data_IF_540060567527
#
_entry.id   IF_540060567527
#
_cell.length_a   1.000
_cell.length_b   1.000
_cell.length_c   1.000
_cell.angle_alpha   90.00
_cell.angle_beta   90.00
_cell.angle_gamma   90.00
#
_symmetry.space_group_name_H-M   'P 1'
#
loop_
_entity.id
_entity.type
_entity.pdbx_description
1 polymer ?
#
# COMPACT_ATOMS: atom_id res chain seq x y z
N UNK A 1 -0.28 11.71 8.65
CA UNK A 1 -1.88 12.58 8.86
C UNK A 1 -2.61 11.97 7.61
N UNK A 2 -1.84 11.54 6.24
CA UNK A 2 -3.32 10.90 5.29
C UNK A 2 -4.31 9.87 5.71
N UNK A 3 -4.01 8.67 6.25
CA UNK A 3 -5.33 8.07 6.74
C UNK A 3 -5.80 8.51 7.63
N UNK A 4 -4.99 9.33 8.82
CA UNK A 4 -5.49 10.33 9.80
C UNK A 4 -6.62 11.09 9.25
N UNK A 5 -7.04 11.88 8.17
CA UNK A 5 -7.34 12.85 7.58
C UNK A 5 -8.37 11.72 7.03
N UNK A 6 -8.45 10.80 6.26
CA UNK A 6 -9.12 9.84 5.75
C UNK A 6 -10.58 9.58 6.77
N UNK A 7 -9.81 8.96 7.53
CA UNK A 7 -10.61 8.17 8.58
C UNK A 7 -11.54 9.36 9.42
N UNK A 8 -11.13 10.31 9.34
CA UNK A 8 -11.85 11.93 10.30
C UNK A 8 -12.79 12.01 9.28
N UNK A 9 -12.50 12.53 8.47
CA UNK A 9 -13.80 13.31 7.52
C UNK A 9 -15.00 11.92 7.29
N UNK A 10 -14.19 10.58 6.89
CA UNK A 10 -15.49 9.33 6.66
C UNK A 10 -16.19 9.12 8.19
N UNK A 11 -15.53 9.05 8.81
CA UNK A 11 -16.41 9.49 10.24
C UNK A 11 -17.44 10.45 10.42
N UNK A 12 -16.96 11.87 9.78
CA UNK A 12 -18.03 12.62 10.10
C UNK A 12 -19.10 12.45 9.41
N UNK A 13 -18.68 12.39 8.24
CA UNK A 13 -19.85 12.03 6.91
C UNK A 13 -20.45 10.84 7.18
N UNK A 14 -20.15 10.24 7.92
CA UNK A 14 -21.19 9.19 8.22
C UNK A 14 -22.61 9.41 8.99
N UNK A 15 -21.60 9.71 10.43
CA UNK A 15 -22.12 10.73 11.59
C UNK A 15 -23.89 11.97 10.80
N UNK A 16 -23.00 12.39 10.05
CA UNK A 16 -23.84 13.34 9.60
C UNK A 16 -25.00 13.13 8.91
N UNK A 17 -24.89 11.95 7.45
CA UNK A 17 -25.77 11.68 6.78
C UNK A 17 -26.35 10.93 7.88
N UNK A 18 -26.21 9.89 8.24
CA UNK A 18 -26.96 9.05 8.91
C UNK A 18 -27.81 9.64 10.25
N UNK A 19 -27.35 10.35 11.23
CA UNK A 19 -28.33 11.05 11.99
C UNK A 19 -29.24 12.22 11.32
N UNK A 20 -28.88 12.46 10.19
CA UNK A 20 -29.86 13.95 9.56
C UNK A 20 -30.94 12.98 8.83
N UNK A 21 -30.69 11.72 8.04
CA UNK A 21 -31.86 11.31 7.18
C UNK A 21 -32.62 10.14 8.38
N UNK A 22 -32.13 9.91 9.70
CA UNK A 22 -32.78 9.17 10.73
C UNK A 22 -33.83 9.63 11.40
N UNK A 23 -33.30 11.18 11.46
CA UNK A 23 -34.12 11.99 12.24
C UNK A 23 -35.18 12.55 11.37
N UNK A 24 -34.73 12.94 10.41
CA UNK A 24 -35.53 13.70 9.10
C UNK A 24 -36.76 12.47 8.57
N UNK A 25 -36.18 10.91 8.73
CA UNK A 25 -37.42 10.34 7.81
C UNK A 25 -38.20 9.33 8.80
N UNK A 26 -37.54 9.31 10.38
CA UNK A 26 -38.03 8.47 10.88
C UNK A 26 -38.42 9.39 12.50
N UNK A 27 -38.38 10.26 12.48
CA UNK A 27 -38.46 11.34 13.93
C UNK A 27 -37.45 10.71 14.76
N UNK A 28 -36.40 9.82 14.90
CA UNK A 28 -35.62 8.94 15.44
C UNK A 28 -34.47 9.56 15.93
N UNK A 29 -34.20 10.06 17.03
CA UNK A 29 -33.03 10.37 17.25
C UNK A 29 -32.25 9.81 18.76
N UNK A 30 -30.75 9.38 18.31
CA UNK A 30 -29.81 9.11 19.62
C UNK A 30 -30.04 10.05 20.92
N UNK A 31 -30.37 9.64 22.31
CA UNK A 31 -30.42 10.73 23.07
C UNK A 31 -28.94 10.97 23.33
N UNK A 32 -28.64 12.55 23.53
CA UNK A 32 -27.68 13.37 23.67
C UNK A 32 -26.63 12.89 24.42
N UNK A 33 -26.66 12.02 25.72
CA UNK A 33 -25.86 11.38 26.77
C UNK A 33 -25.10 10.28 26.22
N UNK A 34 -25.33 10.01 24.89
CA UNK A 34 -25.04 8.30 24.35
C UNK A 34 -24.23 9.09 23.01
N UNK A 35 -24.45 10.39 22.48
CA UNK A 35 -23.91 11.00 21.56
C UNK A 35 -22.27 11.79 22.41
N UNK A 36 -22.23 11.83 23.13
CA UNK A 36 -21.70 12.30 24.00
C UNK A 36 -20.64 11.50 24.80
N UNK A 37 -21.10 10.78 24.95
CA UNK A 37 -20.34 9.40 25.00
C UNK A 37 -19.18 8.66 23.73
N UNK A 38 -20.07 8.98 22.87
CA UNK A 38 -19.38 8.20 21.00
C UNK A 38 -18.47 8.95 21.05
N UNK A 39 -18.85 10.63 21.27
CA UNK A 39 -17.69 11.55 21.23
C UNK A 39 -16.21 11.47 21.67
N UNK A 40 -16.62 10.95 23.03
CA UNK A 40 -15.41 11.37 23.93
C UNK A 40 -14.91 9.37 23.63
N UNK A 41 -15.53 8.54 23.41
CA UNK A 41 -14.40 7.52 22.81
C UNK A 41 -13.81 7.03 21.58
N UNK A 42 -15.04 8.28 20.83
CA UNK A 42 -13.73 8.73 19.36
C UNK A 42 -12.81 9.27 19.38
N UNK A 43 -12.52 10.30 20.06
CA UNK A 43 -11.31 11.01 20.44
C UNK A 43 -10.54 10.19 20.83
N UNK A 44 -10.78 9.34 22.14
CA UNK A 44 -9.52 8.51 22.51
C UNK A 44 -9.12 7.79 21.82
N UNK A 45 -10.35 7.03 20.82
CA UNK A 45 -9.27 6.48 20.01
C UNK A 45 -8.50 7.06 18.76
N UNK A 46 -8.56 8.42 18.23
CA UNK A 46 -7.80 9.09 17.21
C UNK A 46 -6.61 9.58 18.22
N UNK A 47 -6.45 9.66 19.46
CA UNK A 47 -4.88 10.00 20.48
C UNK A 47 -4.42 8.85 20.15
N UNK A 48 -4.63 8.02 20.29
CA UNK A 48 -3.82 6.34 19.58
C UNK A 48 -3.66 6.30 18.50
N UNK A 49 -3.77 7.05 17.46
CA UNK A 49 -3.78 7.05 16.20
C UNK A 49 -1.59 7.54 15.77
N UNK A 50 -1.52 8.26 16.74
CA UNK A 50 -0.17 9.08 16.84
C UNK A 50 0.71 8.21 17.05
N UNK A 51 0.46 7.30 17.79
CA UNK A 51 1.20 6.12 18.43
C UNK A 51 1.80 4.70 17.63
N UNK A 52 0.76 4.81 16.51
CA UNK A 52 0.82 4.13 15.55
C UNK A 52 1.88 3.53 14.34
N UNK A 53 2.14 2.54 13.99
CA UNK A 53 3.62 2.48 13.24
C UNK A 53 3.17 2.17 12.08
N UNK A 54 2.40 3.23 11.42
CA UNK A 54 1.97 3.21 10.12
C UNK A 54 3.40 3.29 9.07
N UNK A 55 2.84 2.31 7.88
CA UNK A 55 3.91 2.23 7.04
C UNK A 55 4.73 3.59 6.26
N UNK A 56 6.11 3.88 6.51
CA UNK A 56 6.24 5.10 5.60
C UNK A 56 6.76 5.06 3.90
N UNK A 57 5.83 6.21 3.37
CA UNK A 57 6.59 6.23 1.82
C UNK A 57 7.83 6.50 1.78
N UNK A 58 8.64 5.70 0.83
CA UNK A 58 9.74 5.49 0.36
C UNK A 58 10.39 7.08 -0.26
N UNK A 59 8.93 7.70 -0.41
CA UNK A 59 8.75 8.73 -1.44
C UNK A 59 8.40 9.90 -0.72
N UNK A 60 8.32 11.10 -1.05
CA UNK A 60 7.45 12.37 -0.61
C UNK A 60 5.86 12.17 -1.58
N UNK A 61 5.51 12.23 -0.14
CA UNK A 61 3.64 11.73 -0.42
C UNK A 61 3.07 13.41 -1.27
N UNK A 62 2.73 13.39 -2.50
CA UNK A 62 1.77 14.48 -2.97
C UNK A 62 0.48 14.27 -2.47
N UNK A 63 -0.12 15.45 -1.67
CA UNK A 63 -1.01 15.48 -1.43
C UNK A 63 -2.23 15.28 -2.16
N UNK A 64 -2.76 14.68 -2.29
CA UNK A 64 -4.21 14.79 -3.11
C UNK A 64 -5.56 14.90 -2.34
N UNK A 65 -5.86 16.32 -1.92
CA UNK A 65 -6.70 16.42 -1.42
C UNK A 65 -8.08 15.68 -1.71
N UNK A 66 -8.39 16.01 -3.28
CA UNK A 66 -9.36 15.78 -3.88
C UNK A 66 -9.70 14.00 -4.03
N UNK A 67 -8.56 13.36 -3.91
CA UNK A 67 -9.04 11.86 -3.74
C UNK A 67 -9.12 11.37 -2.40
N UNK A 68 -8.68 12.48 -1.54
CA UNK A 68 -9.04 11.99 -0.23
C UNK A 68 -10.06 12.26 0.29
N UNK A 69 -11.01 13.56 -0.30
CA UNK A 69 -12.32 13.87 -0.05
C UNK A 69 -12.65 12.63 -0.73
N UNK A 70 -13.40 12.20 -1.76
CA UNK A 70 -13.77 11.33 -2.42
C UNK A 70 -13.72 9.96 -1.96
N UNK A 71 -12.48 9.46 -1.74
CA UNK A 71 -12.65 8.58 -0.78
C UNK A 71 -13.35 8.41 0.33
N UNK A 72 -13.28 9.54 1.29
CA UNK A 72 -13.74 9.27 2.38
C UNK A 72 -15.31 9.43 2.17
N UNK A 73 -15.77 10.20 1.23
CA UNK A 73 -17.27 10.77 1.16
C UNK A 73 -17.91 8.79 0.17
N UNK A 74 -17.00 7.90 -0.28
CA UNK A 74 -17.52 6.66 -0.66
C UNK A 74 -17.58 6.01 0.76
N UNK A 75 -16.43 5.69 1.37
CA UNK A 75 -16.01 4.97 2.39
C UNK A 75 -17.43 5.40 3.33
N UNK A 76 -17.74 6.67 3.76
CA UNK A 76 -18.69 7.09 4.65
C UNK A 76 -20.09 7.00 3.93
N UNK A 77 -20.45 6.97 2.97
CA UNK A 77 -22.00 6.85 2.50
C UNK A 77 -21.54 4.93 2.50
N UNK A 78 -21.13 4.22 2.39
CA UNK A 78 -21.39 2.57 2.10
C UNK A 78 -21.50 2.71 3.89
N UNK A 79 -20.76 3.13 5.18
CA UNK A 79 -20.63 3.05 6.14
C UNK A 79 -21.94 3.27 6.46
N UNK A 80 -22.38 4.22 6.12
CA UNK A 80 -24.13 5.03 6.40
C UNK A 80 -24.69 3.98 5.67
N UNK A 81 -24.96 3.55 4.75
CA UNK A 81 -25.93 2.37 4.06
C UNK A 81 -26.21 0.84 4.78
N UNK A 82 -24.69 0.64 5.28
CA UNK A 82 -24.62 -0.50 6.43
C UNK A 82 -25.12 -0.34 7.94
N UNK A 83 -25.24 0.76 8.06
CA UNK A 83 -25.66 1.14 9.80
C UNK A 83 -27.12 1.64 9.65
N UNK A 84 -27.68 1.72 8.60
CA UNK A 84 -29.22 1.57 8.05
C UNK A 84 -29.33 0.54 8.07
N UNK A 85 -28.45 -0.35 6.96
CA UNK A 85 -28.83 -1.90 7.28
C UNK A 85 -28.97 -2.69 8.33
N UNK A 86 -28.47 -2.13 9.54
CA UNK A 86 -28.33 -2.69 10.94
C UNK A 86 -29.64 -2.00 11.88
N UNK A 87 -29.79 -0.93 11.74
CA UNK A 87 -30.88 -0.12 11.88
C UNK A 87 -32.12 -1.32 11.87
N UNK A 88 -32.57 -1.29 10.40
CA UNK A 88 -34.05 -2.18 9.85
C UNK A 88 -33.51 -3.54 10.32
N UNK A 89 -32.19 -4.05 10.52
CA UNK A 89 -32.52 -5.55 11.01
C UNK A 89 -32.69 -5.59 11.92
N UNK A 90 -32.63 -5.01 13.35
CA UNK A 90 -32.81 -4.83 14.62
C UNK A 90 -34.36 -4.20 14.97
N UNK A 91 -34.79 -3.18 13.97
CA UNK A 91 -36.05 -2.90 13.90
C UNK A 91 -37.23 -3.95 13.39
N UNK A 92 -36.94 -4.65 12.08
CA UNK A 92 -37.47 -5.19 12.09
C UNK A 92 -37.56 -7.04 12.09
N UNK A 93 -36.39 -7.40 12.32
CA UNK A 93 -36.40 -8.83 13.03
C UNK A 93 -36.27 -9.06 13.88
N UNK A 94 -35.97 -8.29 15.20
CA UNK A 94 -35.54 -8.11 16.82
C UNK A 94 -37.25 -7.31 17.07
N UNK A 95 -37.53 -7.06 16.44
CA UNK A 95 -38.74 -5.65 16.99
C UNK A 95 -38.54 -5.16 18.33
N UNK A 96 -37.01 -4.35 17.78
CA UNK A 96 -37.04 -3.06 18.50
C UNK A 96 -37.33 -1.99 17.92
N UNK A 97 -38.59 -1.72 18.04
CA UNK A 97 -39.61 -0.37 17.50
C UNK A 97 -38.58 1.01 17.56
N UNK A 98 -38.50 1.87 16.56
CA UNK A 98 -37.74 3.28 16.64
C UNK A 98 -38.89 4.01 17.42
N UNK A 99 -38.54 4.36 18.30
CA UNK A 99 -39.50 5.51 19.14
C UNK A 99 -39.47 6.85 19.05
N UNK A 100 -40.32 7.47 18.38
CA UNK A 100 -40.44 9.10 18.44
C UNK A 100 -39.56 9.85 19.43
N UNK A 101 -38.80 10.75 19.00
CA UNK A 101 -38.76 11.99 19.99
C UNK A 101 -39.68 12.21 20.99
N UNK A 102 -40.72 12.75 20.52
CA UNK A 102 -42.06 13.15 21.79
C UNK A 102 -43.02 12.45 21.92
N UNK A 103 -42.35 10.89 22.19
CA UNK A 103 -43.30 9.49 22.51
C UNK A 103 -42.20 9.31 24.20
N UNK A 104 -43.54 9.77 25.29
CA UNK A 104 -42.96 9.38 26.92
C UNK A 104 -43.80 7.74 26.52
N UNK A 105 -42.61 6.78 26.00
CA UNK A 105 -42.38 5.49 26.77
C UNK A 105 -41.60 5.18 27.63
N UNK A 106 -41.55 4.10 28.19
CA UNK A 106 -41.06 3.13 29.31
C UNK A 106 -39.65 3.41 28.94
N UNK A 107 -38.70 3.64 30.13
CA UNK A 107 -37.20 3.46 29.68
C UNK A 107 -36.27 2.46 29.17
N UNK A 108 -37.42 0.81 29.45
CA UNK A 108 -36.92 -0.51 29.26
C UNK A 108 -37.26 -0.26 27.61
N UNK A 109 -37.89 0.47 26.65
CA UNK A 109 -38.33 0.13 25.55
C UNK A 109 -37.42 0.59 24.61
N UNK A 110 -36.70 1.49 25.14
CA UNK A 110 -35.46 2.51 24.41
C UNK A 110 -34.08 1.20 23.80
N UNK A 111 -34.08 0.32 24.12
CA UNK A 111 -33.01 -0.88 23.26
C UNK A 111 -32.42 -0.57 22.13
N UNK A 112 -33.31 0.09 21.16
CA UNK A 112 -32.73 0.12 20.12
C UNK A 112 -31.40 0.84 19.96
N UNK A 113 -31.76 2.48 20.96
CA UNK A 113 -30.74 3.37 21.09
C UNK A 113 -29.70 2.89 21.78
N UNK A 114 -29.71 1.97 22.79
CA UNK A 114 -28.18 1.52 23.12
C UNK A 114 -27.40 -0.04 21.96
N UNK A 115 -28.58 -0.19 20.91
CA UNK A 115 -28.12 -1.11 19.92
C UNK A 115 -27.25 -0.13 18.83
N UNK A 116 -28.31 0.90 18.61
CA UNK A 116 -27.48 1.56 17.91
C UNK A 116 -26.39 2.47 18.12
N UNK A 117 -26.41 2.84 19.21
CA UNK A 117 -25.26 3.36 19.75
C UNK A 117 -23.93 2.63 19.84
N UNK A 118 -23.92 1.02 20.20
CA UNK A 118 -23.14 0.07 19.88
C UNK A 118 -22.78 0.08 18.84
N UNK A 119 -23.02 -0.51 17.82
CA UNK A 119 -23.28 0.15 16.29
C UNK A 119 -22.18 1.55 15.71
N UNK A 120 -22.89 2.11 16.34
CA UNK A 120 -22.37 3.80 15.83
C UNK A 120 -20.93 3.89 16.20
N UNK A 121 -20.89 4.01 17.68
CA UNK A 121 -19.53 3.34 18.07
C UNK A 121 -18.69 2.41 17.58
N UNK A 122 -18.72 1.52 17.43
CA UNK A 122 -17.86 0.51 17.29
C UNK A 122 -17.62 0.49 15.69
N UNK A 123 -18.64 0.66 15.03
CA UNK A 123 -18.36 0.31 13.36
C UNK A 123 -16.91 1.56 12.70
N UNK A 124 -17.00 2.77 12.92
CA UNK A 124 -16.21 3.82 12.81
C UNK A 124 -15.12 3.17 13.52
N UNK A 125 -14.98 2.95 14.77
CA UNK A 125 -13.42 2.39 15.33
C UNK A 125 -13.04 1.37 14.98
N UNK A 126 -13.61 0.36 14.28
CA UNK A 126 -12.89 -1.12 13.21
C UNK A 126 -12.20 -0.59 11.55
N UNK A 127 -13.17 0.89 11.15
CA UNK A 127 -12.55 1.07 10.37
C UNK A 127 -11.65 1.82 10.27
N UNK A 128 -10.99 2.51 11.32
CA UNK A 128 -9.81 2.74 11.93
C UNK A 128 -8.30 1.89 11.15
N UNK A 129 -8.67 0.73 11.23
CA UNK A 129 -7.71 -0.52 10.92
C UNK A 129 -7.48 -0.37 9.06
N UNK A 130 -8.48 -0.21 8.70
CA UNK A 130 -8.79 -0.48 7.37
C UNK A 130 -8.10 0.63 6.88
N UNK A 131 -8.21 2.35 7.29
CA UNK A 131 -8.04 3.24 7.00
C UNK A 131 -6.38 3.47 6.83
N UNK A 132 -6.32 3.01 7.87
CA UNK A 132 -4.47 3.13 7.73
C UNK A 132 -3.60 2.79 6.97
N UNK A 133 -3.91 2.20 6.08
CA UNK A 133 -3.02 1.62 5.02
C UNK A 133 -3.77 1.81 3.79
N UNK A 134 -3.42 2.16 2.64
CA UNK A 134 -3.86 2.32 1.24
C UNK A 134 -3.91 0.55 0.65
N UNK A 135 -3.14 -0.27 1.15
CA UNK A 135 -3.91 -2.22 1.06
C UNK A 135 -4.51 -2.47 1.81
N UNK A 136 -4.28 -3.83 1.44
CA UNK A 136 -5.38 -4.29 2.70
C UNK A 136 -5.21 -4.23 4.27
N UNK A 137 -5.98 -4.51 4.51
CA UNK A 137 -5.61 -4.40 6.67
C UNK A 137 -4.73 -5.82 6.83
N UNK A 138 -4.66 -6.15 5.82
CA UNK A 138 -4.02 -7.96 6.70
C UNK A 138 -1.84 -7.84 6.00
N UNK A 139 -2.16 -6.91 5.48
CA UNK A 139 -0.73 -6.49 4.69
C UNK A 139 0.18 -5.97 5.59
N UNK A 140 -0.37 -5.09 7.06
CA UNK A 140 0.36 -4.26 7.61
C UNK A 140 -0.22 -4.96 9.03
N UNK A 141 -0.05 -5.41 10.03
CA UNK A 141 -0.67 -5.89 11.31
C UNK A 141 -0.63 -4.28 11.89
N UNK A 142 -1.36 -3.97 13.26
CA UNK A 142 -1.54 -2.95 13.83
C UNK A 142 -0.23 -3.37 14.80
N UNK A 143 -0.04 -1.71 15.19
CA UNK A 143 1.00 -2.26 16.82
C UNK A 143 -0.04 -2.64 17.74
N UNK A 144 0.64 -4.10 18.71
CA UNK A 144 -0.50 -4.46 19.53
C UNK A 144 -0.70 -3.46 20.51
N UNK A 145 -0.38 -2.59 20.73
CA UNK A 145 -0.85 -1.68 21.59
C UNK A 145 -1.79 -1.02 21.25
N UNK A 146 -1.98 0.17 19.77
CA UNK A 146 -2.82 0.47 18.96
C UNK A 146 -3.77 -0.53 18.93
N UNK A 147 -4.10 -1.52 19.15
CA UNK A 147 -4.99 -2.43 19.00
C UNK A 147 -5.53 -2.65 20.08
N UNK A 148 -4.94 -2.98 20.87
CA UNK A 148 -5.85 -2.83 22.29
C UNK A 148 -6.06 -2.00 22.73
N UNK A 149 -6.50 -0.72 22.28
CA UNK A 149 -6.72 0.56 23.15
C UNK A 149 -8.21 0.78 22.26
N UNK A 150 -7.99 0.35 20.78
CA UNK A 150 -9.17 0.54 20.59
C UNK A 150 -10.27 -0.75 20.30
N UNK A 151 -9.58 -1.82 20.82
CA UNK A 151 -10.37 -3.06 20.90
C UNK A 151 -11.09 -2.80 22.42
N UNK A 152 -10.17 -2.24 23.59
CA UNK A 152 -10.55 -2.39 24.91
C UNK A 152 -12.08 -0.62 24.90
N UNK A 153 -11.46 0.27 24.06
CA UNK A 153 -12.78 0.80 24.37
C UNK A 153 -14.04 0.22 23.30
N UNK A 154 -14.16 -0.74 22.82
CA UNK A 154 -15.19 -1.47 22.56
C UNK A 154 -16.18 -2.55 23.47
N UNK A 155 -14.66 -3.02 24.20
CA UNK A 155 -14.95 -3.82 25.52
C UNK A 155 -15.90 -2.94 26.55
N UNK A 156 -15.42 -1.47 26.83
CA UNK A 156 -16.11 -0.44 27.51
C UNK A 156 -17.42 -0.54 27.06
N UNK A 157 -17.22 -0.09 25.71
CA UNK A 157 -18.54 0.33 24.98
C UNK A 157 -19.77 -0.93 25.44
N UNK A 158 -19.47 -2.37 25.36
CA UNK A 158 -20.19 -3.10 25.33
C UNK A 158 -20.71 -3.87 26.62
N UNK A 159 -19.46 -3.77 27.65
CA UNK A 159 -20.12 -3.40 29.73
C UNK A 159 -20.55 -2.50 29.87
N UNK A 160 -20.99 -1.41 29.03
CA UNK A 160 -21.49 -0.35 29.25
C UNK A 160 -23.27 -0.47 29.35
N UNK A 161 -23.09 -1.11 27.82
CA UNK A 161 -24.69 -1.48 27.38
C UNK A 161 -25.19 -3.14 27.78
N UNK A 162 -24.41 -4.33 28.12
CA UNK A 162 -24.84 -5.31 28.52
C UNK A 162 -25.49 -5.08 30.08
N UNK A 163 -24.65 -4.22 31.13
CA UNK A 163 -24.28 -4.20 32.66
C UNK A 163 -25.82 -3.04 32.52
N UNK A 164 -26.20 -2.16 31.77
CA UNK A 164 -27.27 -1.19 31.58
C UNK A 164 -26.91 -0.28 32.79
N UNK A 165 -28.31 0.68 33.05
CA UNK A 165 -28.47 1.64 34.17
C UNK A 165 -28.83 2.66 33.75
N UNK A 166 -28.62 4.06 34.01
CA UNK A 166 -29.27 5.22 33.62
C UNK A 166 -29.03 5.65 32.53
N UNK A 167 -27.72 5.10 32.26
CA UNK A 167 -27.45 5.78 30.88
C UNK A 167 -27.86 5.01 29.33
N UNK A 168 -28.57 3.55 29.18
CA UNK A 168 -28.50 2.84 28.30
C UNK A 168 -29.86 1.53 28.90
N UNK A 169 -30.61 1.03 28.50
CA UNK A 169 -31.23 0.14 28.75
C UNK A 169 -30.84 -1.39 28.30
N UNK A 170 -30.74 -1.88 29.43
CA UNK A 170 -30.34 -3.09 29.35
C UNK A 170 -30.33 -4.05 28.12
N UNK A 171 -29.44 -4.20 27.22
CA UNK A 171 -29.11 -5.49 26.45
C UNK A 171 -28.84 -6.61 26.58
N UNK A 172 -29.14 -7.72 26.52
CA UNK A 172 -28.66 -9.32 26.16
C UNK A 172 -27.20 -9.33 25.84
N UNK A 173 -26.28 -9.97 26.70
CA UNK A 173 -24.97 -10.08 26.02
C UNK A 173 -24.65 -10.38 25.11
N UNK A 174 -25.85 -11.77 24.40
CA UNK A 174 -25.52 -12.49 23.54
C UNK A 174 -25.91 -11.59 21.85
N UNK A 175 -26.72 -10.96 22.19
CA UNK A 175 -27.18 -9.27 20.70
C UNK A 175 -26.37 -8.55 20.95
N UNK A 176 -25.68 -8.24 22.11
CA UNK A 176 -24.75 -7.18 22.09
C UNK A 176 -22.95 -7.40 21.43
N UNK A 177 -23.04 -9.22 22.02
CA UNK A 177 -21.79 -9.29 21.13
C UNK A 177 -22.02 -9.58 19.78
N UNK A 178 -23.46 -10.07 19.07
CA UNK A 178 -23.50 -10.20 17.67
C UNK A 178 -23.22 -8.34 17.17
N UNK A 179 -24.08 -7.65 17.65
CA UNK A 179 -23.72 -6.06 17.40
C UNK A 179 -22.12 -6.13 16.72
N UNK A 180 -21.02 -6.25 17.64
CA UNK A 180 -19.66 -6.45 17.78
C UNK A 180 -19.51 -7.27 16.72
N UNK A 181 -19.84 -8.57 16.59
CA UNK A 181 -19.39 -9.14 15.64
C UNK A 181 -19.83 -8.97 13.64
N UNK A 182 -20.85 -7.89 13.67
CA UNK A 182 -21.75 -7.53 12.66
C UNK A 182 -20.57 -6.64 12.56
N UNK A 183 -20.32 -5.50 13.35
CA UNK A 183 -19.41 -4.58 13.19
C UNK A 183 -17.83 -4.93 12.55
N UNK A 184 -17.33 -6.51 12.88
CA UNK A 184 -16.08 -6.86 12.29
C UNK A 184 -16.14 -7.26 11.37
N UNK A 185 -17.31 -8.05 10.78
CA UNK A 185 -18.24 -8.14 9.32
C UNK A 185 -18.40 -6.95 8.43
N UNK A 186 -18.76 -5.94 8.59
CA UNK A 186 -18.89 -4.11 7.94
C UNK A 186 -17.44 -3.67 8.00
N UNK A 187 -16.24 -3.72 8.50
CA UNK A 187 -15.04 -3.41 8.90
C UNK A 187 -14.37 -4.36 7.44
N UNK A 188 -14.51 -5.84 7.54
CA UNK A 188 -14.06 -6.28 6.19
C UNK A 188 -14.33 -6.05 4.86
N UNK A 189 -15.48 -5.93 5.13
CA UNK A 189 -16.20 -5.57 3.63
C UNK A 189 -15.94 -4.32 3.08
N UNK A 190 -15.65 -3.26 4.42
CA UNK A 190 -15.47 -1.82 3.73
C UNK A 190 -13.80 -1.95 3.66
N UNK A 191 -13.58 -2.89 3.69
CA UNK A 191 -11.41 -2.73 3.39
C UNK A 191 -11.62 -3.40 2.17
N UNK A 192 -12.25 -4.31 1.49
CA UNK A 192 -12.16 -4.33 0.54
C UNK A 192 -12.87 -3.57 -0.22
N UNK A 193 -14.04 -2.91 -0.29
CA UNK A 193 -14.55 -1.64 -1.19
C UNK A 193 -13.37 -0.18 -0.80
N UNK A 194 -12.41 -0.13 0.22
CA UNK A 194 -11.53 1.04 -0.08
C UNK A 194 -10.22 0.55 -0.77
N UNK A 195 -9.79 -0.86 -1.07
CA UNK A 195 -9.01 -1.64 -1.77
C UNK A 195 -9.24 -1.27 -3.25
N UNK A 196 -10.43 -1.61 -3.51
CA UNK A 196 -10.78 -1.96 -5.04
C UNK A 196 -11.19 -0.43 -5.71
N UNK A 197 -11.39 0.87 -4.43
CA UNK A 197 -11.48 2.22 -4.96
C UNK A 197 -10.46 2.39 -5.08
N UNK A 198 -9.01 2.17 -4.68
CA UNK A 198 -7.74 2.76 -4.74
C UNK A 198 -7.14 1.87 -5.58
N UNK A 199 -7.10 0.82 -5.88
CA UNK A 199 -7.14 0.26 -7.36
C UNK A 199 -7.27 0.77 -8.33
N UNK A 200 -8.82 0.92 -8.44
CA UNK A 200 -9.58 1.55 -9.80
C UNK A 200 -9.09 3.22 -9.78
N UNK A 201 -8.79 3.60 -9.10
CA UNK A 201 -8.87 5.50 -9.08
C UNK A 201 -7.45 5.68 -10.20
N UNK A 202 -7.93 6.30 -10.63
CA UNK A 202 -7.03 6.51 -12.01
C UNK A 202 -6.86 8.17 -12.07
N UNK A 203 -6.13 8.49 -12.08
CA UNK A 203 -6.09 10.29 -12.49
C UNK A 203 -6.98 11.04 -13.69
N UNK A 204 -7.54 9.71 -14.75
CA UNK A 204 -8.52 10.06 -15.58
C UNK A 204 -9.65 9.75 -14.92
N UNK A 205 -9.76 9.21 -13.87
CA UNK A 205 -10.97 8.99 -12.98
C UNK A 205 -11.34 10.54 -12.11
N UNK A 206 -10.34 11.33 -11.83
CA UNK A 206 -10.26 12.19 -11.01
C UNK A 206 -10.68 13.12 -12.15
N UNK A 207 -10.25 13.25 -13.54
CA UNK A 207 -9.99 14.34 -14.07
C UNK A 207 -12.04 14.36 -15.23
N UNK A 208 -12.46 12.83 -14.75
CA UNK A 208 -13.76 13.00 -15.22
C UNK A 208 -14.83 13.12 -14.23
N UNK A 209 -14.52 12.77 -13.16
CA UNK A 209 -15.63 13.28 -11.84
C UNK A 209 -15.39 14.93 -11.77
N UNK A 210 -14.18 15.32 -11.73
CA UNK A 210 -14.16 16.59 -11.41
C UNK A 210 -13.52 17.70 -12.49
N UNK A 211 -14.00 17.82 -13.71
CA UNK A 211 -13.80 18.71 -15.21
C UNK A 211 -13.31 20.26 -14.72
N UNK A 212 -11.96 20.44 -14.74
CA UNK A 212 -11.47 21.24 -14.46
C UNK A 212 -10.45 21.55 -16.19
N UNK A 213 -10.45 22.73 -16.45
CA UNK A 213 -10.14 23.02 -17.94
C UNK A 213 -8.41 22.59 -17.52
N UNK A 214 -8.01 22.92 -16.84
CA UNK A 214 -6.55 22.57 -16.24
C UNK A 214 -6.22 20.98 -16.35
N UNK A 215 -6.92 20.77 -15.66
CA UNK A 215 -7.03 19.18 -15.59
C UNK A 215 -7.20 18.23 -17.10
N UNK A 216 -8.66 18.53 -17.70
CA UNK A 216 -8.31 18.19 -18.92
C UNK A 216 -7.05 18.54 -19.63
N UNK A 217 -6.54 19.55 -19.85
CA UNK A 217 -5.19 19.98 -20.64
C UNK A 217 -3.86 19.29 -19.99
N UNK A 218 -4.13 18.92 -18.65
CA UNK A 218 -2.77 17.89 -18.19
C UNK A 218 -3.42 16.43 -18.15
N UNK A 219 -4.48 16.40 -18.35
CA UNK A 219 -4.41 14.71 -18.67
C UNK A 219 -4.21 14.46 -20.49
N UNK A 220 -4.31 15.48 -21.60
CA UNK A 220 -4.19 15.76 -22.39
C UNK A 220 -2.70 15.45 -22.79
N UNK A 221 -1.92 16.21 -22.59
CA UNK A 221 -0.44 16.47 -22.15
C UNK A 221 0.20 14.80 -21.69
N UNK A 222 -0.32 14.05 -20.26
CA UNK A 222 -0.13 12.99 -20.31
C UNK A 222 -0.48 12.36 -21.33
N UNK A 223 -1.72 11.70 -21.90
CA UNK A 223 -2.01 11.28 -23.37
C UNK A 223 -0.61 11.62 -24.33
N UNK A 224 -0.63 12.53 -24.88
CA UNK A 224 0.98 12.82 -25.86
C UNK A 224 1.92 12.59 -25.25
N UNK A 225 2.03 12.32 -24.22
CA UNK A 225 3.74 12.23 -23.57
C UNK A 225 3.66 10.37 -23.68
N UNK A 226 2.35 9.79 -23.03
CA UNK A 226 2.41 8.13 -23.19
C UNK A 226 2.82 7.95 -24.96
N UNK A 227 2.01 8.91 -25.89
CA UNK A 227 2.09 8.40 -27.09
C UNK A 227 3.66 8.63 -27.33
N UNK A 228 4.01 9.67 -27.12
CA UNK A 228 5.67 9.90 -27.48
C UNK A 228 6.35 9.10 -27.04
N UNK A 229 6.12 8.29 -25.82
CA UNK A 229 7.63 7.53 -25.57
C UNK A 229 7.05 6.27 -25.77
N UNK A 230 6.20 5.48 -25.99
CA UNK A 230 5.82 4.11 -26.91
C UNK A 230 6.69 4.27 -28.36
N UNK A 231 6.09 5.60 -28.84
CA UNK A 231 6.87 6.03 -29.89
C UNK A 231 8.20 5.67 -29.99
N UNK A 232 9.07 6.16 -28.92
CA UNK A 232 10.64 6.00 -28.96
C UNK A 232 11.21 4.76 -28.17
N UNK A 233 9.86 4.29 -27.52
CA UNK A 233 10.25 2.55 -27.28
C UNK A 233 10.59 1.75 -28.02
N UNK A 234 9.15 2.16 -29.25
CA UNK A 234 9.46 1.15 -30.58
C UNK A 234 10.57 1.49 -31.35
N UNK A 235 11.16 2.55 -31.35
CA UNK A 235 11.92 3.05 -32.28
C UNK A 235 13.37 2.04 -31.40
N UNK A 236 13.25 2.35 -30.20
CA UNK A 236 14.53 1.49 -29.64
C UNK A 236 14.38 0.31 -30.09
N UNK A 237 13.30 -0.14 -29.72
CA UNK A 237 13.16 -2.36 -29.85
C UNK A 237 13.96 -2.19 -31.05
N UNK A 238 13.25 -1.52 -32.05
CA UNK A 238 14.21 -1.89 -33.72
C UNK A 238 15.22 -1.78 -33.43
N UNK A 239 16.20 -0.57 -33.05
CA UNK A 239 17.53 -0.68 -33.18
C UNK A 239 17.84 -1.65 -32.43
N UNK A 240 17.61 -2.01 -31.10
CA UNK A 240 17.58 -3.37 -30.40
C UNK A 240 18.13 -4.55 -31.30
N UNK A 241 16.51 -4.73 -31.91
CA UNK A 241 16.52 -5.51 -32.47
C UNK A 241 17.54 -5.80 -33.81
N UNK A 242 17.87 -4.93 -33.99
CA UNK A 242 18.83 -4.79 -35.51
C UNK A 242 20.46 -5.12 -35.03
N UNK A 243 20.86 -4.18 -33.48
CA UNK A 243 22.04 -4.96 -32.64
C UNK A 243 22.20 -6.26 -32.57
N UNK A 244 21.17 -6.64 -32.16
CA UNK A 244 21.00 -8.55 -31.62
C UNK A 244 21.19 -9.13 -33.07
N UNK A 245 20.64 -8.72 -34.07
CA UNK A 245 20.55 -9.83 -35.55
C UNK A 245 22.60 -9.12 -36.00
N UNK A 246 22.66 -8.27 -35.87
CA UNK A 246 24.52 -7.77 -36.39
C UNK A 246 25.17 -8.54 -35.73
N UNK A 247 25.01 -8.87 -34.00
CA UNK A 247 25.97 -9.58 -33.10
C UNK A 247 25.84 -11.05 -33.58
N UNK A 248 24.80 -11.53 -33.84
CA UNK A 248 24.22 -13.21 -34.36
C UNK A 248 25.26 -13.16 -35.71
N UNK A 249 25.28 -12.31 -36.65
CA UNK A 249 25.56 -12.19 -37.91
C UNK A 249 27.52 -12.35 -37.80
N UNK A 250 27.93 -11.52 -36.39
CA UNK A 250 29.19 -11.49 -36.39
C UNK A 250 29.87 -12.98 -35.69
N UNK A 251 29.13 -13.00 -34.52
CA UNK A 251 29.38 -14.77 -34.19
C UNK A 251 29.56 -15.43 -35.00
N UNK A 252 28.29 -15.79 -35.77
CA UNK A 252 28.16 -16.56 -36.76
C UNK A 252 29.61 -16.77 -37.94
N UNK A 253 30.10 -15.59 -38.33
CA UNK A 253 30.80 -14.80 -39.26
C UNK A 253 32.50 -15.62 -38.61
N UNK A 254 32.66 -15.50 -37.56
CA UNK A 254 33.34 -15.67 -36.78
C UNK A 254 33.72 -17.49 -36.92
N UNK A 255 32.73 -17.88 -36.04
CA UNK A 255 32.88 -19.49 -36.23
C UNK A 255 32.52 -20.05 -37.68
N UNK A 256 32.27 -19.42 -38.34
CA UNK A 256 32.92 -19.37 -40.18
C UNK A 256 33.99 -19.52 -40.42
N UNK A 257 34.66 -18.38 -40.23
CA UNK A 257 36.59 -18.10 -39.97
C UNK A 257 37.14 -19.41 -39.20
N UNK A 258 36.51 -19.80 -38.11
CA UNK A 258 37.18 -21.04 -37.37
C UNK A 258 37.26 -22.30 -38.39
N UNK A 259 35.91 -22.27 -39.08
CA UNK A 259 35.38 -23.89 -39.22
C UNK A 259 36.23 -23.75 -40.92
N UNK A 260 36.85 -22.61 -41.55
CA UNK A 260 37.42 -22.11 -43.09
C UNK A 260 39.02 -22.79 -42.39
N UNK A 261 39.58 -22.12 -41.82
CA UNK A 261 41.06 -23.20 -41.46
C UNK A 261 41.27 -24.34 -41.01
N UNK A 262 39.80 -25.08 -40.13
CA UNK A 262 39.99 -26.67 -40.15
C UNK A 262 40.07 -27.49 -41.70
N UNK A 263 39.71 -26.73 -42.79
CA UNK A 263 39.27 -27.50 -44.04
C UNK A 263 40.57 -27.41 -45.10
N UNK A 264 41.71 -26.26 -44.51
CA UNK A 264 42.68 -26.32 -45.52
C UNK A 264 43.83 -27.31 -45.31
N UNK A 265 43.45 -28.21 -44.10
CA UNK A 265 44.44 -29.61 -43.65
C UNK A 265 44.14 -30.90 -43.99
N UNK A 266 44.54 -31.16 -44.84
CA UNK A 266 44.49 -32.46 -45.84
C UNK A 266 45.71 -32.36 -46.85
N UNK A 267 46.23 -31.44 -47.55
CA UNK A 267 47.06 -30.91 -48.21
C UNK A 267 48.74 -31.47 -47.75
N UNK A 268 48.59 -29.95 -47.24
CA UNK A 268 50.30 -29.70 -46.52
C UNK A 268 50.77 -30.55 -45.84
N UNK A 269 49.88 -31.46 -45.21
CA UNK A 269 50.54 -32.55 -44.21
C UNK A 269 50.82 -33.76 -44.86
N UNK A 270 50.55 -33.99 -46.32
CA UNK A 270 51.31 -35.33 -47.32
C UNK A 270 52.29 -34.81 -47.63
N UNK A 271 52.99 -33.66 -48.06
CA UNK A 271 54.34 -32.62 -48.75
C UNK A 271 55.34 -32.77 -47.97
N UNK A 272 54.80 -32.49 -46.17
CA UNK A 272 55.74 -32.66 -45.19
C UNK A 272 56.47 -33.63 -44.77
N UNK A 273 54.95 -35.14 -44.72
CA UNK A 273 55.40 -36.42 -44.68
C UNK A 273 56.38 -37.27 -45.84
N UNK A 274 56.36 -36.71 -46.91
CA UNK A 274 57.19 -37.52 -48.41
C UNK A 274 58.70 -36.63 -48.16
N UNK A 275 58.45 -35.23 -47.88
CA UNK A 275 60.12 -34.41 -48.01
C UNK A 275 61.11 -34.79 -46.62
N UNK A 276 59.99 -34.88 -45.22
CA UNK A 276 60.85 -35.78 -44.33
C UNK A 276 61.03 -37.53 -44.25
N UNK A 277 60.56 -38.16 -45.40
CA UNK A 277 61.30 -39.52 -45.27
C UNK A 277 62.89 -39.67 -46.29
N UNK A 278 63.38 -38.15 -46.64
CA UNK A 278 64.58 -38.23 -47.61
C UNK A 278 65.52 -37.39 -47.08
N UNK A 279 66.24 -37.64 -45.80
CA UNK A 279 67.82 -37.24 -45.00
C UNK A 279 67.94 -37.54 -43.74
N UNK A 280 68.22 -38.38 -43.28
CA UNK A 280 69.07 -38.68 -42.04
C UNK A 280 70.31 -37.30 -42.23
N UNK A 281 70.64 -36.61 -40.45
CA UNK A 281 71.94 -36.66 -40.06
C UNK A 281 72.14 -35.06 -40.19
N UNK A 282 72.68 -34.73 -39.36
CA UNK A 282 73.51 -32.97 -39.50
C UNK A 282 72.59 -31.51 -39.14
N UNK A 283 72.95 -30.80 -38.61
CA UNK A 283 74.48 -30.73 -37.26
C UNK A 283 73.92 -29.38 -36.41
N UNK A 284 74.48 -29.66 -34.97
CA UNK A 284 74.86 -28.43 -33.96
C UNK A 284 75.31 -27.25 -35.13
N UNK A 285 75.05 -25.65 -34.91
CA UNK A 285 75.98 -24.99 -34.72
C UNK A 285 74.94 -23.23 -34.51
N UNK A 286 75.80 -22.68 -33.45
CA UNK A 286 75.90 -21.48 -33.39
C UNK A 286 74.49 -20.66 -33.37
N UNK A 287 74.33 -20.01 -31.81
CA UNK A 287 74.77 -18.83 -31.38
C UNK A 287 74.97 -17.79 -31.98
N UNK A 288 73.98 -16.69 -32.02
CA UNK A 288 74.47 -16.16 -30.86
C UNK A 288 73.08 -14.55 -31.86
N UNK A 289 72.45 -13.70 -30.68
CA UNK A 289 72.59 -12.25 -29.95
C UNK A 289 71.30 -11.92 -29.56
N UNK A 290 70.75 -11.73 -28.47
CA UNK A 290 70.50 -11.01 -27.94
C UNK A 290 69.31 -9.89 -27.94
N UNK A 291 68.25 -10.57 -26.88
CA UNK A 291 67.89 -9.65 -25.92
C UNK A 291 67.01 -8.10 -26.20
N UNK A 292 66.04 -8.70 -25.81
CA UNK A 292 64.59 -7.88 -24.85
C UNK A 292 63.35 -7.94 -24.43
N UNK A 293 63.24 -8.53 -23.42
CA UNK A 293 61.78 -9.02 -22.79
C UNK A 293 61.48 -7.20 -22.66
N UNK A 294 60.18 -7.04 -21.82
CA UNK A 294 59.60 -7.92 -20.78
C UNK A 294 57.88 -7.52 -20.72
N UNK A 295 57.29 -8.57 -20.38
CA UNK A 295 56.22 -8.23 -19.31
C UNK A 295 54.74 -8.06 -19.38
N UNK A 296 54.17 -9.18 -19.50
CA UNK A 296 52.87 -9.02 -18.78
C UNK A 296 52.29 -9.27 -16.75
N UNK A 297 51.53 -8.15 -16.81
CA UNK A 297 51.19 -8.18 -15.07
C UNK A 297 49.90 -9.02 -14.87
N UNK A 298 49.77 -10.31 -14.09
CA UNK A 298 49.17 -10.64 -13.28
C UNK A 298 48.72 -10.45 -11.48
N UNK A 299 47.57 -10.18 -11.31
CA UNK A 299 47.55 -9.19 -9.58
C UNK A 299 46.25 -10.47 -8.83
N UNK A 300 46.76 -10.81 -8.42
CA UNK A 300 45.80 -11.72 -7.21
C UNK A 300 46.28 -10.94 -5.80
N UNK A 301 44.93 -10.67 -5.14
CA UNK A 301 44.25 -10.84 -4.12
C UNK A 301 45.64 -10.36 -2.61
N UNK A 302 44.84 -9.61 -1.93
CA UNK A 302 44.50 -10.21 -0.32
C UNK A 302 44.75 -9.22 0.75
N UNK A 303 43.81 -8.74 1.40
CA UNK A 303 43.58 -8.48 3.06
C UNK A 303 44.84 -7.89 3.80
N UNK A 304 44.86 -7.13 4.54
CA UNK A 304 44.22 -6.92 5.98
C UNK A 304 44.82 -5.87 6.65
N UNK A 305 44.23 -5.24 7.60
CA UNK A 305 44.20 -4.09 8.82
C UNK A 305 45.66 -3.58 8.94
N UNK A 306 45.67 -2.28 9.02
CA UNK A 306 46.04 -1.10 10.04
C UNK A 306 45.90 0.32 10.13
N UNK A 307 45.63 -0.11 12.06
CA UNK A 307 45.11 1.05 12.29
C UNK A 307 46.09 2.25 12.43
N UNK A 308 45.41 3.56 12.23
CA UNK A 308 46.52 4.61 13.01
C UNK A 308 45.11 6.01 12.98
N UNK A 309 45.61 6.34 14.69
CA UNK A 309 45.43 7.60 15.15
C UNK A 309 45.88 9.10 14.52
N UNK A 310 44.95 9.81 14.50
CA UNK A 310 45.35 10.91 15.04
C UNK A 310 44.70 12.39 15.27
N UNK A 311 44.81 13.05 15.97
CA UNK A 311 43.82 14.20 16.84
C UNK A 311 43.36 15.24 16.12
N UNK A 312 42.67 15.48 16.38
CA UNK A 312 42.34 17.58 16.71
C UNK A 312 40.72 17.47 16.85
N UNK A 313 40.67 18.05 17.55
CA UNK A 313 41.27 19.36 18.21
C UNK A 313 40.20 20.74 18.25
N UNK A 314 38.95 20.99 18.85
CA UNK A 314 38.17 22.48 18.56
C UNK A 314 37.47 22.49 19.14
N UNK A 315 36.77 22.66 20.42
CA UNK A 315 35.75 23.22 21.18
C UNK A 315 34.79 24.11 20.62
N UNK A 316 33.59 24.17 21.59
CA UNK A 316 32.50 25.28 21.27
C UNK A 316 31.01 25.35 21.80
N UNK A 317 31.51 25.15 23.10
CA UNK A 317 30.09 26.40 23.69
C UNK A 317 29.82 27.25 23.89
N UNK A 318 28.62 27.50 23.36
CA UNK A 318 27.65 28.36 24.19
C UNK A 318 25.93 27.80 24.05
N UNK A 319 25.72 28.65 25.21
CA UNK A 319 24.19 28.33 25.76
C UNK A 319 23.28 29.28 25.02
N UNK A 320 22.06 28.88 24.98
CA UNK A 320 21.00 30.00 25.49
C UNK A 320 19.34 28.85 25.44
#
# INVERSE_FOLDING_TARGET
MRSYALYRITSTVHFLIFFFIVVMVYDWALPARLLILICILNDLATLVIAVDNAQLSPHPDKWRIGQLITMSMVLGLCLTALSFAHFFTFWKHFGYEPLQVTTTTNYEDRKLESIMYLHISSAPHFVIFSTRLTGYFWENLPSPLFAAVIIGTQVVALLMVVVGGKLTPRVPFTQALVVLLISLVYFVLLDVVKVQLFKRWSFELTARLVPTPARRRKLEEKKKRKVQQDRVWKSIDQVRSMGLKIKVLEVMSESRLSLGEEQESPQHEKEQQQQQRENPIKEEECKTVEAADPMQGTSSSSSSSGTGSDKEGGGGTVGM
#
